data_IF_696377267210
#
_entry.id   IF_696377267210
#
_cell.length_a   1.000
_cell.length_b   1.000
_cell.length_c   1.000
_cell.angle_alpha   90.00
_cell.angle_beta   90.00
_cell.angle_gamma   90.00
#
_symmetry.space_group_name_H-M   'P 1'
#
loop_
_entity.id
_entity.type
_entity.pdbx_description
1 polymer ?
#
# COMPACT_ATOMS: atom_id res chain seq x y z
N UNK A 1 -6.89 18.03 -2.83
CA UNK A 1 -7.39 17.52 -4.28
C UNK A 1 -7.04 15.91 -4.08
N UNK A 2 -7.59 15.43 -5.08
CA UNK A 2 -7.32 13.98 -5.41
C UNK A 2 -6.44 13.84 -5.98
N UNK A 3 -5.40 12.55 -6.02
CA UNK A 3 -3.82 11.97 -6.27
C UNK A 3 -4.15 10.77 -6.52
N UNK A 4 -4.00 10.01 -7.63
CA UNK A 4 -4.08 8.49 -8.32
C UNK A 4 -2.89 8.00 -6.99
N UNK A 5 -3.60 6.75 -6.53
CA UNK A 5 -2.50 6.13 -5.38
C UNK A 5 -2.63 4.77 -5.93
N UNK A 6 -3.41 3.92 -6.67
CA UNK A 6 -3.42 2.78 -7.18
C UNK A 6 -4.28 2.82 -8.53
N UNK A 7 -3.96 1.29 -9.45
CA UNK A 7 -4.64 1.32 -10.56
C UNK A 7 -4.30 0.04 -11.12
N UNK A 8 -5.76 -0.44 -11.11
CA UNK A 8 -6.11 -1.94 -10.75
C UNK A 8 -6.14 -2.02 -12.88
N UNK A 9 -6.17 -2.86 -13.29
CA UNK A 9 -6.74 -3.64 -14.79
C UNK A 9 -6.41 -5.04 -15.39
N UNK A 10 -7.43 -5.24 -16.30
CA UNK A 10 -7.57 -6.81 -16.04
C UNK A 10 -7.18 -5.99 -17.81
N UNK A 11 -6.09 -7.49 -18.40
CA UNK A 11 -5.60 -7.80 -20.05
C UNK A 11 -6.07 -8.08 -20.43
N UNK A 12 -7.21 -9.03 -19.93
CA UNK A 12 -7.74 -10.24 -21.13
C UNK A 12 -6.32 -11.36 -21.05
N UNK A 13 -6.31 -11.71 -22.41
CA UNK A 13 -5.33 -12.33 -22.92
C UNK A 13 -4.37 -11.38 -23.65
N UNK A 14 -4.33 -10.43 -23.94
CA UNK A 14 -3.32 -9.59 -24.50
C UNK A 14 -1.67 -9.46 -23.41
N UNK A 15 -1.97 -9.72 -22.37
CA UNK A 15 -0.22 -10.18 -21.99
C UNK A 15 0.15 -11.60 -22.05
N UNK A 16 -0.96 -12.26 -22.15
CA UNK A 16 -0.70 -13.77 -21.87
C UNK A 16 -0.65 -14.04 -23.56
N UNK A 17 -0.91 -13.41 -24.43
CA UNK A 17 -0.68 -14.28 -26.07
C UNK A 17 1.09 -13.65 -26.33
N UNK A 18 1.38 -12.65 -25.61
CA UNK A 18 3.04 -11.73 -25.44
C UNK A 18 3.94 -12.73 -25.12
N UNK A 19 3.44 -13.38 -23.99
CA UNK A 19 4.17 -14.10 -22.80
C UNK A 19 3.97 -15.71 -23.14
N UNK A 20 2.93 -15.73 -24.28
CA UNK A 20 2.82 -17.54 -24.63
C UNK A 20 2.21 -18.08 -22.85
N UNK A 21 1.23 -17.58 -22.13
CA UNK A 21 0.97 -17.85 -21.23
C UNK A 21 -0.43 -18.37 -21.39
N UNK A 22 -0.51 -20.38 -21.10
CA UNK A 22 -1.50 -20.67 -21.63
C UNK A 22 -1.48 -21.77 -20.38
N UNK A 23 -3.31 -21.94 -20.38
CA UNK A 23 -3.67 -23.14 -19.15
C UNK A 23 -4.46 -24.20 -20.07
N UNK A 24 -4.10 -25.66 -19.52
CA UNK A 24 -5.47 -26.71 -20.03
C UNK A 24 -6.14 -26.60 -19.50
N UNK A 25 -7.65 -27.02 -19.78
CA UNK A 25 -8.66 -27.35 -18.87
C UNK A 25 -8.99 -29.32 -19.32
N UNK A 26 -9.10 -30.00 -17.80
CA UNK A 26 -8.95 -31.16 -18.05
C UNK A 26 -9.68 -32.10 -19.57
N UNK A 27 -10.92 -31.57 -19.10
CA UNK A 27 -11.53 -31.96 -20.29
C UNK A 27 -11.97 -31.71 -22.25
N UNK A 28 -10.73 -30.40 -21.69
CA UNK A 28 -10.86 -29.76 -23.17
C UNK A 28 -9.36 -30.27 -23.85
N UNK A 29 -9.42 -30.84 -25.13
CA UNK A 29 -8.36 -30.75 -26.35
C UNK A 29 -7.70 -29.56 -26.29
N UNK A 30 -6.20 -29.46 -26.68
CA UNK A 30 -5.80 -28.03 -26.53
C UNK A 30 -5.57 -27.49 -25.65
N UNK A 31 -5.12 -25.94 -25.71
CA UNK A 31 -4.51 -25.06 -24.35
C UNK A 31 -5.20 -24.02 -24.63
N UNK A 32 -5.84 -23.03 -23.90
CA UNK A 32 -6.38 -21.73 -23.57
C UNK A 32 -5.11 -20.57 -23.41
N UNK A 33 -5.36 -19.54 -24.30
CA UNK A 33 -4.95 -18.51 -22.84
C UNK A 33 -4.99 -17.81 -21.48
N UNK A 34 -4.67 -17.54 -20.79
CA UNK A 34 -5.11 -17.08 -19.42
C UNK A 34 -5.43 -15.56 -19.38
N UNK A 35 -6.49 -14.94 -18.95
CA UNK A 35 -6.60 -13.70 -18.39
C UNK A 35 -5.85 -13.20 -17.42
N UNK A 36 -4.90 -11.55 -17.51
CA UNK A 36 -3.98 -11.41 -16.57
C UNK A 36 -4.39 -10.12 -16.15
N UNK A 37 -4.49 -10.13 -14.84
CA UNK A 37 -4.99 -9.16 -13.84
C UNK A 37 -3.14 -8.69 -13.34
N UNK A 38 -3.47 -7.08 -12.74
CA UNK A 38 -2.76 -6.47 -11.81
C UNK A 38 -3.54 -5.30 -11.14
N UNK A 39 -3.08 -5.23 -9.89
CA UNK A 39 -3.28 -3.72 -9.13
C UNK A 39 -1.84 -3.58 -7.95
N UNK A 40 -2.04 -2.18 -7.98
CA UNK A 40 -0.92 -1.83 -6.93
C UNK A 40 -2.11 -1.82 -5.35
N UNK A 41 -0.74 -2.48 -4.40
CA UNK A 41 -1.95 -2.60 -3.00
C UNK A 41 -0.76 -2.45 -2.12
N UNK A 42 -0.29 -0.54 -1.68
CA UNK A 42 -0.54 0.20 -2.53
C UNK A 42 1.11 0.76 -3.00
N UNK A 43 0.93 1.87 -3.98
CA UNK A 43 1.99 2.74 -4.21
C UNK A 43 2.56 3.12 -2.70
N UNK A 44 3.47 2.79 -1.91
CA UNK A 44 4.15 2.77 -0.66
C UNK A 44 4.43 4.48 -0.80
N UNK A 45 5.50 5.45 -1.19
CA UNK A 45 5.50 6.47 -1.84
C UNK A 45 4.09 7.68 -1.63
N UNK A 46 3.48 7.41 -2.06
CA UNK A 46 2.00 7.83 -2.43
C UNK A 46 1.15 7.60 -1.25
N UNK A 47 1.38 6.49 -0.92
CA UNK A 47 0.39 6.01 0.69
C UNK A 47 1.03 6.88 2.24
N UNK A 48 2.37 6.84 2.36
CA UNK A 48 3.37 7.77 3.08
C UNK A 48 2.62 8.98 2.83
N UNK A 49 3.05 10.07 1.45
CA UNK A 49 2.68 11.55 1.49
C UNK A 49 1.00 11.59 1.89
N UNK A 50 0.31 11.24 1.18
CA UNK A 50 -1.40 11.09 1.46
C UNK A 50 -1.46 10.54 3.31
N UNK A 51 -1.03 9.88 4.19
CA UNK A 51 -0.70 9.81 5.43
C UNK A 51 -0.04 11.28 6.32
N UNK A 52 0.85 11.20 5.94
CA UNK A 52 1.47 12.70 5.98
C UNK A 52 0.82 13.76 6.50
N UNK A 53 0.08 13.79 4.69
CA UNK A 53 -0.71 15.27 4.73
C UNK A 53 -2.07 14.84 5.65
N UNK A 54 -3.04 14.25 5.81
CA UNK A 54 -4.22 13.83 6.40
C UNK A 54 -3.98 13.69 8.00
N UNK A 55 -2.62 12.96 8.14
CA UNK A 55 -2.83 12.94 9.97
C UNK A 55 -1.64 13.75 10.71
N UNK A 56 -1.20 15.21 9.63
CA UNK A 56 -0.20 16.00 10.40
C UNK A 56 -1.51 16.86 11.21
N UNK A 57 -0.86 17.02 12.45
CA UNK A 57 -1.63 17.65 13.72
C UNK A 57 -0.73 19.14 13.82
N UNK A 58 -1.32 19.69 14.30
CA UNK A 58 -1.04 21.64 14.64
C UNK A 58 0.41 21.86 14.79
N UNK A 59 1.34 20.92 15.92
CA UNK A 59 2.29 21.16 16.59
C UNK A 59 3.21 20.38 15.82
N UNK A 60 3.28 19.71 14.16
CA UNK A 60 3.95 19.25 13.20
C UNK A 60 4.19 17.73 13.67
N UNK A 61 3.30 16.99 14.70
CA UNK A 61 3.06 15.74 14.58
C UNK A 61 2.54 14.90 13.62
N UNK A 62 2.83 13.61 13.06
CA UNK A 62 1.66 12.91 12.75
C UNK A 62 1.12 11.78 13.16
N UNK A 63 -0.17 11.78 13.44
CA UNK A 63 -1.26 10.57 13.92
C UNK A 63 -0.68 9.42 12.81
N UNK A 64 -0.25 8.30 13.52
CA UNK A 64 -0.17 7.19 12.92
C UNK A 64 -1.65 6.12 12.51
N UNK A 65 -2.11 6.19 11.79
CA UNK A 65 -3.37 5.36 11.32
C UNK A 65 -3.60 3.83 12.32
N UNK A 66 -4.69 4.18 12.90
CA UNK A 66 -4.94 2.72 14.15
C UNK A 66 -4.40 1.71 13.28
N UNK A 67 -4.53 1.23 12.40
CA UNK A 67 -4.09 0.02 11.52
C UNK A 67 -2.72 -0.45 11.04
N UNK A 68 -1.88 0.60 11.81
CA UNK A 68 -0.40 0.66 11.38
C UNK A 68 0.24 0.27 12.48
N UNK A 69 -0.45 0.94 13.99
CA UNK A 69 0.09 1.00 15.18
C UNK A 69 1.08 -0.23 15.40
N UNK A 70 0.41 -1.42 15.30
CA UNK A 70 1.04 -3.12 15.56
C UNK A 70 2.17 -3.25 15.13
N UNK A 71 2.35 -2.30 13.89
CA UNK A 71 3.40 -2.60 12.90
C UNK A 71 4.76 -1.95 13.46
N UNK A 72 3.72 -0.44 13.53
CA UNK A 72 5.06 0.81 13.87
C UNK A 72 5.45 0.66 15.37
N UNK A 73 4.34 0.34 16.70
CA UNK A 73 4.88 0.30 17.93
C UNK A 73 4.97 1.89 18.74
N UNK A 74 3.96 2.42 17.69
CA UNK A 74 3.89 3.85 18.75
C UNK A 74 2.21 4.73 17.73
N UNK A 75 2.06 5.57 18.24
CA UNK A 75 0.76 6.31 18.27
C UNK A 75 0.93 7.29 17.02
N UNK A 76 2.39 7.99 17.25
CA UNK A 76 2.95 9.49 16.55
C UNK A 76 3.95 9.36 15.89
N UNK A 77 4.31 10.26 15.02
CA UNK A 77 5.76 10.05 14.69
C UNK A 77 5.98 11.98 14.78
N UNK A 78 6.93 11.98 15.26
CA UNK A 78 7.74 13.71 16.15
C UNK A 78 9.07 13.76 15.16
N UNK A 79 9.16 15.18 14.88
CA UNK A 79 10.42 15.80 14.68
C UNK A 79 11.21 15.51 15.10
N UNK A 80 12.86 14.58 15.49
CA UNK A 80 13.67 14.17 16.11
C UNK A 80 14.31 15.77 16.37
N UNK A 81 14.04 16.72 15.94
CA UNK A 81 14.55 18.06 16.16
C UNK A 81 14.26 18.89 17.49
N UNK A 82 12.53 18.97 17.64
CA UNK A 82 11.88 19.51 18.88
C UNK A 82 11.35 18.35 19.52
N UNK A 83 12.22 17.07 19.77
CA UNK A 83 11.92 16.07 20.68
C UNK A 83 12.15 15.93 22.09
N UNK A 84 11.82 16.15 23.34
CA UNK A 84 12.21 16.19 24.35
C UNK A 84 11.83 14.62 24.84
N UNK A 85 12.82 14.04 25.66
CA UNK A 85 12.30 12.56 25.73
C UNK A 85 11.26 12.44 26.77
N UNK A 86 11.27 13.54 27.67
CA UNK A 86 9.73 12.77 28.80
C UNK A 86 8.75 13.28 28.24
N UNK A 87 8.84 13.50 26.64
CA UNK A 87 6.99 13.43 26.47
C UNK A 87 6.50 12.13 26.04
N UNK A 88 7.06 11.03 25.81
CA UNK A 88 6.78 9.95 25.43
C UNK A 88 6.20 9.12 26.52
N UNK A 89 4.94 8.83 26.91
CA UNK A 89 4.28 7.42 27.28
C UNK A 89 5.09 6.16 26.69
N UNK A 90 5.79 5.38 27.04
CA UNK A 90 6.23 4.33 26.41
C UNK A 90 4.75 3.61 26.01
N UNK A 91 4.68 2.68 25.77
CA UNK A 91 3.22 1.69 25.17
C UNK A 91 3.99 0.60 26.31
N UNK A 92 3.27 0.41 27.14
CA UNK A 92 3.80 -0.77 28.60
C UNK A 92 3.21 -1.64 27.58
N UNK A 93 4.25 -2.57 27.09
CA UNK A 93 4.07 -4.04 26.67
C UNK A 93 5.54 -4.79 27.49
#
# INVERSE_FOLDING_TARGET
GHREISSCSNFEDFQARRANIRFKKADKKGTQFVHTLNGSALAIGRTVAAILENYQQKDGSVVIPEVLRPYMGAESIYDHRVYNKEQVRPLGI
#
